data_IF_185257137268
#
_entry.id   IF_185257137268
#
_cell.length_a   1.000
_cell.length_b   1.000
_cell.length_c   1.000
_cell.angle_alpha   90.00
_cell.angle_beta   90.00
_cell.angle_gamma   90.00
#
_symmetry.space_group_name_H-M   'P 1'
#
loop_
_entity.id
_entity.type
_entity.pdbx_description
1 polymer ?
#
# COMPACT_ATOMS: atom_id res chain seq x y z
N UNK A 1 3.78 1.42 -17.72
CA UNK A 1 3.88 2.70 -18.20
C UNK A 1 2.81 3.47 -17.10
N UNK A 2 2.80 4.89 -17.02
CA UNK A 2 2.30 5.59 -15.97
C UNK A 2 1.55 6.86 -16.03
N UNK A 3 0.94 7.18 -15.62
CA UNK A 3 -0.36 8.30 -16.22
C UNK A 3 0.41 9.68 -15.06
N UNK A 4 0.85 10.64 -15.00
CA UNK A 4 0.94 11.35 -14.64
C UNK A 4 2.14 12.54 -14.64
N UNK A 5 2.87 11.82 -13.88
CA UNK A 5 4.45 12.98 -13.71
C UNK A 5 5.06 12.43 -12.15
N UNK A 6 6.36 12.59 -11.54
CA UNK A 6 7.15 12.78 -10.54
C UNK A 6 7.94 13.93 -10.58
N UNK A 7 8.28 14.18 -9.02
CA UNK A 7 9.41 15.34 -8.77
C UNK A 7 10.02 15.31 -7.72
N UNK A 8 9.70 13.88 -7.18
CA UNK A 8 10.55 13.64 -5.75
C UNK A 8 10.96 12.37 -5.93
N UNK A 9 12.09 12.00 -5.36
CA UNK A 9 12.58 10.82 -4.96
C UNK A 9 12.36 10.47 -3.31
N UNK A 10 12.02 11.55 -2.45
CA UNK A 10 12.31 11.42 -0.96
C UNK A 10 10.97 10.29 -0.81
N UNK A 11 10.85 9.41 -0.33
CA UNK A 11 9.76 8.38 0.34
C UNK A 11 9.30 8.80 1.10
N UNK A 12 10.04 9.75 2.65
CA UNK A 12 9.06 10.33 3.47
C UNK A 12 8.36 11.29 3.09
N UNK A 13 8.29 12.25 2.30
CA UNK A 13 7.66 12.98 2.27
C UNK A 13 5.56 12.60 2.01
N UNK A 14 4.69 13.36 2.42
CA UNK A 14 3.61 13.55 1.70
C UNK A 14 3.70 14.13 0.64
N UNK A 15 4.50 15.32 0.72
CA UNK A 15 3.99 16.66 -0.55
C UNK A 15 5.04 16.31 -1.67
N UNK A 16 4.96 16.39 -3.19
CA UNK A 16 5.08 16.12 -4.27
C UNK A 16 4.26 14.79 -4.91
N UNK A 17 5.09 14.38 -5.94
CA UNK A 17 4.55 13.30 -6.37
C UNK A 17 5.84 12.28 -6.83
N UNK A 18 5.44 11.48 -5.60
CA UNK A 18 7.11 9.99 -5.56
C UNK A 18 6.88 9.44 -6.89
N UNK A 19 8.23 8.80 -7.52
CA UNK A 19 8.71 8.67 -8.48
C UNK A 19 7.75 7.08 -8.12
N UNK A 20 7.12 6.27 -9.09
CA UNK A 20 6.89 5.19 -9.06
C UNK A 20 8.06 4.18 -9.11
N UNK A 21 7.63 3.26 -8.18
CA UNK A 21 8.65 2.14 -7.90
C UNK A 21 9.91 2.42 -6.84
N UNK A 22 9.78 3.63 -6.31
CA UNK A 22 10.77 3.97 -5.28
C UNK A 22 10.62 2.96 -4.28
N UNK A 23 9.58 2.25 -4.03
CA UNK A 23 9.56 1.28 -2.91
C UNK A 23 11.12 0.36 -2.98
N UNK A 24 11.16 0.32 -4.68
CA UNK A 24 12.02 -0.52 -4.72
C UNK A 24 13.22 -0.69 -4.50
N UNK A 25 13.75 0.67 -3.47
CA UNK A 25 15.09 1.28 -3.85
C UNK A 25 15.42 0.82 -1.77
N UNK A 26 14.25 0.75 -1.29
CA UNK A 26 14.07 0.60 0.60
C UNK A 26 13.81 -0.42 0.82
N UNK A 27 14.03 -1.42 2.04
CA UNK A 27 13.70 -2.35 3.03
C UNK A 27 12.84 -2.38 3.73
N UNK A 28 11.96 -2.44 4.31
CA UNK A 28 11.06 -2.47 5.55
C UNK A 28 11.57 -3.03 6.87
N UNK A 29 11.23 -3.37 8.20
CA UNK A 29 11.26 -3.47 8.56
C UNK A 29 11.27 -5.49 8.76
N UNK A 30 9.93 -5.41 8.56
CA UNK A 30 9.33 -7.16 7.79
C UNK A 30 9.15 -6.68 6.95
N UNK A 31 8.81 -7.73 6.26
CA UNK A 31 7.90 -7.87 4.75
C UNK A 31 6.67 -8.59 4.94
N UNK A 32 5.59 -8.24 4.11
CA UNK A 32 4.39 -8.87 4.55
C UNK A 32 4.14 -10.00 3.43
N UNK A 33 3.63 -11.04 3.89
CA UNK A 33 3.38 -12.29 3.42
C UNK A 33 2.39 -11.87 2.06
N UNK A 34 2.52 -12.70 0.64
CA UNK A 34 1.78 -12.50 -0.32
C UNK A 34 0.69 -13.63 -0.51
N UNK A 35 1.20 -14.56 0.34
CA UNK A 35 0.10 -15.92 0.37
C UNK A 35 -0.71 -16.01 1.71
N UNK A 36 -0.21 -15.34 2.53
CA UNK A 36 -0.95 -15.73 4.31
C UNK A 36 -1.38 -14.38 4.47
N UNK A 37 -2.82 -14.09 4.74
CA UNK A 37 -3.64 -12.89 5.43
C UNK A 37 -3.01 -12.70 6.61
N UNK A 38 -2.51 -11.08 6.99
CA UNK A 38 -1.78 -10.74 7.89
C UNK A 38 -0.98 -11.04 8.68
N UNK A 39 -0.27 -12.08 7.92
CA UNK A 39 1.40 -12.58 8.07
C UNK A 39 2.44 -11.73 7.57
N UNK A 40 3.36 -11.46 8.13
CA UNK A 40 4.97 -10.90 8.15
C UNK A 40 6.01 -11.49 8.61
N UNK A 41 7.17 -11.08 7.66
CA UNK A 41 8.21 -12.65 7.58
C UNK A 41 9.51 -11.67 8.04
N UNK A 42 10.33 -11.57 8.92
CA UNK A 42 11.57 -11.25 8.75
C UNK A 42 12.36 -10.35 7.92
N UNK A 43 12.81 -8.96 7.98
CA UNK A 43 13.43 -8.57 6.17
C UNK A 43 14.57 -7.79 6.79
N UNK A 44 14.80 -6.51 7.13
CA UNK A 44 15.61 -6.03 7.91
C UNK A 44 15.58 -6.27 9.39
N UNK A 45 14.90 -6.79 10.05
CA UNK A 45 14.58 -6.93 11.68
C UNK A 45 14.74 -8.93 11.16
N UNK A 46 14.98 -9.43 12.07
CA UNK A 46 15.29 -10.88 12.68
C UNK A 46 14.06 -11.05 12.54
N UNK A 47 13.23 -10.85 13.77
CA UNK A 47 11.86 -10.75 14.11
C UNK A 47 11.81 -9.34 15.08
N UNK A 48 10.58 -9.81 15.62
CA UNK A 48 10.07 -9.18 16.47
C UNK A 48 9.78 -9.72 17.94
N UNK A 49 9.44 -9.01 19.28
CA UNK A 49 9.04 -10.00 20.17
C UNK A 49 8.29 -8.11 21.04
N UNK A 50 7.32 -9.04 21.77
CA UNK A 50 5.99 -8.41 22.91
C UNK A 50 5.99 -8.75 23.52
N UNK A 51 5.59 -8.05 24.93
CA UNK A 51 4.90 -8.55 26.18
C UNK A 51 3.57 -9.31 25.73
N UNK A 52 2.68 -9.90 26.56
CA UNK A 52 1.43 -10.53 26.48
C UNK A 52 0.37 -9.79 26.35
N UNK A 53 0.87 -8.26 26.82
CA UNK A 53 -0.05 -6.72 26.73
C UNK A 53 0.04 -6.26 25.49
N UNK A 54 1.38 -6.88 24.96
CA UNK A 54 1.88 -5.96 23.69
C UNK A 54 1.31 -4.07 24.29
N UNK A 55 2.11 -3.85 25.04
CA UNK A 55 2.29 -2.63 25.12
C UNK A 55 3.63 -1.61 24.63
N UNK A 56 4.37 -2.56 24.27
CA UNK A 56 5.78 -2.40 23.55
C UNK A 56 6.51 -3.26 22.52
N UNK A 57 6.86 -3.27 21.63
CA UNK A 57 7.68 -4.08 20.46
C UNK A 57 8.74 -3.75 20.33
N UNK A 58 9.67 -4.68 20.44
CA UNK A 58 11.71 -4.83 20.21
C UNK A 58 11.39 -5.43 18.90
N UNK A 59 11.87 -5.01 17.85
CA UNK A 59 12.82 -5.60 16.90
C UNK A 59 14.52 -5.86 16.78
N UNK A 60 15.04 -7.00 16.45
CA UNK A 60 16.02 -7.37 16.18
C UNK A 60 16.68 -7.11 15.01
N UNK A 61 17.68 -6.05 14.88
CA UNK A 61 18.00 -5.62 13.15
C UNK A 61 19.05 -6.92 13.38
N UNK A 62 18.88 -7.50 12.03
CA UNK A 62 19.84 -8.41 11.45
C UNK A 62 21.26 -8.01 11.32
N UNK A 63 22.33 -8.63 11.55
CA UNK A 63 23.93 -8.11 11.39
C UNK A 63 24.15 -7.93 10.08
N UNK A 64 23.80 -8.60 9.10
CA UNK A 64 24.25 -8.79 7.85
C UNK A 64 23.67 -7.74 7.01
N UNK A 65 22.22 -7.17 7.70
CA UNK A 65 21.40 -5.87 7.10
C UNK A 65 22.62 -4.77 6.54
N UNK A 66 22.34 -4.20 5.06
CA UNK A 66 23.11 -3.05 5.27
C UNK A 66 22.22 -2.34 3.97
N UNK A 67 23.13 -0.56 3.79
CA UNK A 67 22.59 -0.04 2.75
C UNK A 67 23.78 -0.23 1.38
N UNK A 68 23.49 0.51 0.46
CA UNK A 68 23.94 0.28 -0.51
C UNK A 68 25.65 0.64 -0.78
N UNK A 69 25.82 0.94 -0.25
CA UNK A 69 26.76 1.90 0.50
C UNK A 69 28.09 0.51 1.11
N UNK A 70 27.28 -0.50 1.41
CA UNK A 70 28.02 -1.45 2.67
C UNK A 70 27.67 -0.55 4.22
N UNK A 71 27.27 0.29 4.56
CA UNK A 71 27.29 0.69 6.24
C UNK A 71 25.77 -0.37 6.41
N UNK A 72 26.40 -0.71 8.14
CA UNK A 72 25.47 -1.29 8.55
C UNK A 72 24.29 -0.44 8.89
N UNK A 73 23.18 -1.35 8.73
CA UNK A 73 21.59 -0.52 9.08
C UNK A 73 21.82 -0.57 10.48
N UNK A 74 21.67 0.53 11.32
CA UNK A 74 21.36 0.20 12.80
C UNK A 74 20.26 0.94 13.78
N UNK A 75 20.16 0.71 14.99
CA UNK A 75 19.05 1.36 15.82
C UNK A 75 18.82 2.70 15.37
N UNK A 76 19.65 3.50 15.42
CA UNK A 76 19.70 5.17 14.63
C UNK A 76 19.44 5.36 13.68
N UNK A 77 19.42 4.66 12.56
CA UNK A 77 18.58 4.56 11.03
C UNK A 77 17.02 4.04 10.94
N UNK A 78 16.55 3.34 12.59
CA UNK A 78 14.93 2.63 12.11
C UNK A 78 14.77 3.81 12.91
N UNK A 79 15.13 4.62 14.31
CA UNK A 79 14.45 5.61 15.05
C UNK A 79 14.60 6.92 14.16
N UNK A 80 15.71 7.30 13.45
CA UNK A 80 15.64 8.37 12.51
C UNK A 80 14.33 8.19 11.19
N UNK A 81 14.49 7.28 10.77
CA UNK A 81 13.30 6.81 9.71
C UNK A 81 11.87 7.10 10.46
N UNK A 82 11.75 6.65 11.50
CA UNK A 82 10.09 6.17 12.36
C UNK A 82 9.84 8.18 12.64
N UNK A 83 11.19 8.79 13.24
CA UNK A 83 10.91 10.01 13.93
C UNK A 83 10.65 11.17 12.47
N UNK A 84 11.34 11.21 11.66
CA UNK A 84 11.33 11.67 10.23
C UNK A 84 9.81 11.41 8.95
N UNK A 85 8.94 9.78 9.65
CA UNK A 85 7.89 10.01 8.91
C UNK A 85 6.71 10.98 9.55
N UNK A 86 6.63 10.54 11.13
CA UNK A 86 6.16 11.64 11.93
C UNK A 86 5.68 12.74 11.99
N UNK A 87 7.38 13.58 11.57
CA UNK A 87 7.44 14.70 11.15
C UNK A 87 6.93 15.38 10.35
N UNK A 88 6.96 15.10 8.84
CA UNK A 88 7.10 14.99 7.78
C UNK A 88 5.95 14.44 7.13
N UNK A 89 5.31 13.23 7.51
CA UNK A 89 4.01 13.12 6.98
C UNK A 89 2.90 12.72 7.46
N UNK A 90 1.69 13.70 7.36
CA UNK A 90 0.34 14.07 8.00
C UNK A 90 0.09 12.24 8.11
N UNK A 91 0.11 11.65 7.02
CA UNK A 91 -0.72 10.39 7.08
C UNK A 91 -0.22 9.39 7.67
N UNK A 92 1.34 9.43 7.54
CA UNK A 92 2.23 8.70 8.85
C UNK A 92 2.17 9.27 10.48
N UNK A 93 2.17 10.21 10.31
CA UNK A 93 2.22 10.79 11.85
C UNK A 93 0.52 10.25 12.35
N UNK A 94 -0.58 9.68 11.67
CA UNK A 94 -1.76 9.75 12.24
C UNK A 94 -1.91 8.42 12.72
N UNK A 95 -0.82 7.39 11.48
CA UNK A 95 -0.40 5.97 11.00
C UNK A 95 -0.24 5.11 12.55
N UNK A 96 1.09 6.33 12.66
CA UNK A 96 2.01 5.78 14.13
C UNK A 96 1.14 6.94 15.37
N UNK A 97 -0.26 7.18 15.31
CA UNK A 97 -0.44 8.20 16.51
C UNK A 97 -0.35 7.61 18.01
N UNK A 98 -0.05 5.96 18.08
CA UNK A 98 -0.23 5.07 18.75
C UNK A 98 1.01 4.72 19.48
N UNK A 99 2.16 5.34 18.52
CA UNK A 99 3.65 4.99 18.99
C UNK A 99 3.93 6.17 19.60
N UNK A 100 4.08 5.80 21.09
CA UNK A 100 4.94 7.20 21.88
C UNK A 100 6.53 7.40 21.76
N UNK A 101 6.97 6.34 21.67
CA UNK A 101 8.56 6.34 21.47
C UNK A 101 8.49 5.39 20.72
N UNK A 102 10.54 5.71 20.15
CA UNK A 102 11.36 4.54 19.79
C UNK A 102 12.56 4.83 20.25
N UNK A 103 13.35 3.82 20.65
CA UNK A 103 14.26 3.58 21.78
C UNK A 103 15.30 2.82 21.48
N UNK A 104 16.38 3.05 21.05
CA UNK A 104 17.72 1.91 21.64
C UNK A 104 17.99 0.92 22.29
N UNK A 105 17.48 -0.40 22.29
CA UNK A 105 17.58 -0.67 23.45
C UNK A 105 18.51 -1.95 24.11
N UNK A 106 19.41 -2.16 22.25
CA UNK A 106 20.01 -2.88 22.46
C UNK A 106 20.89 -2.41 21.60
N UNK A 107 22.24 -3.64 20.97
CA UNK A 107 23.38 -2.90 20.01
C UNK A 107 22.59 -2.95 18.82
N UNK A 108 21.55 -3.97 18.49
CA UNK A 108 20.86 -4.47 16.77
C UNK A 108 19.49 -4.37 17.50
N UNK A 109 19.21 -3.72 18.81
CA UNK A 109 17.34 -3.81 18.97
C UNK A 109 16.87 -2.27 19.39
N UNK A 110 15.33 -2.10 18.85
CA UNK A 110 14.80 -0.99 18.76
C UNK A 110 13.03 -1.54 19.27
N UNK A 111 13.09 -0.63 20.50
CA UNK A 111 11.65 -0.70 21.22
C UNK A 111 10.99 0.17 21.38
N UNK A 112 9.78 0.27 20.66
CA UNK A 112 8.41 0.65 20.38
C UNK A 112 7.61 0.88 21.24
N UNK A 113 7.78 1.96 22.27
CA UNK A 113 6.60 1.55 23.66
C UNK A 113 5.47 2.04 22.94
N UNK A 114 3.62 1.90 23.38
CA UNK A 114 2.63 2.34 23.30
C UNK A 114 1.63 2.91 23.46
N UNK A 115 0.85 3.76 23.78
CA UNK A 115 -0.27 4.18 24.42
C UNK A 115 -1.33 3.70 24.68
N UNK A 116 -1.23 2.40 24.08
CA UNK A 116 -2.27 1.41 23.63
C UNK A 116 -1.73 -0.42 24.31
N UNK A 117 -2.91 -0.85 25.24
CA UNK A 117 -2.41 -2.43 25.87
C UNK A 117 -3.40 -3.16 24.07
N UNK A 118 -3.01 -3.99 24.33
CA UNK A 118 -3.68 -5.60 23.60
C UNK A 118 -3.91 -4.96 22.46
N UNK A 119 -3.57 -3.96 21.45
CA UNK A 119 -3.43 -4.24 20.23
C UNK A 119 -2.62 -4.73 19.19
N UNK A 120 -2.56 -5.49 18.68
CA UNK A 120 -1.99 -6.84 17.79
C UNK A 120 -1.24 -6.23 16.28
N UNK A 121 -2.55 -4.72 15.92
CA UNK A 121 -1.68 -4.11 14.91
C UNK A 121 -0.49 -3.61 14.74
N UNK A 122 -0.06 -2.78 15.87
CA UNK A 122 0.88 -2.07 16.05
C UNK A 122 2.23 -2.76 15.95
N UNK A 123 2.28 -4.15 16.17
CA UNK A 123 3.62 -4.69 15.86
C UNK A 123 4.11 -4.57 14.48
N UNK A 124 2.93 -4.76 13.75
CA UNK A 124 2.55 -4.90 12.18
C UNK A 124 2.93 -3.90 11.31
N UNK A 125 2.35 -2.93 12.17
CA UNK A 125 2.32 -1.74 11.63
C UNK A 125 3.73 -1.29 11.42
N UNK A 126 4.26 -1.40 12.51
CA UNK A 126 5.42 -1.02 12.70
C UNK A 126 6.71 -1.69 11.47
N UNK A 127 6.31 -2.75 11.71
CA UNK A 127 7.11 -4.12 10.24
C UNK A 127 7.23 -3.63 8.97
N UNK A 128 6.07 -2.53 8.88
CA UNK A 128 5.98 -1.94 7.42
C UNK A 128 7.10 -0.68 7.21
N UNK A 129 7.56 -0.08 8.10
CA UNK A 129 8.32 0.43 8.71
C UNK A 129 9.26 1.03 7.36
N UNK A 130 9.15 1.93 6.41
CA UNK A 130 10.74 1.43 5.68
C UNK A 130 12.12 2.67 5.87
N UNK A 131 13.18 1.77 5.67
CA UNK A 131 14.28 2.40 6.88
C UNK A 131 15.10 2.78 5.46
N UNK A 132 15.35 4.23 5.57
CA UNK A 132 15.93 5.37 5.44
C UNK A 132 17.55 5.43 6.09
N UNK A 133 18.67 5.99 5.11
CA UNK A 133 19.94 5.81 5.79
C UNK A 133 20.20 7.34 6.33
N UNK A 134 20.23 7.34 7.64
CA UNK A 134 20.71 8.94 8.32
C UNK A 134 21.39 9.34 7.92
N UNK A 135 22.79 8.22 7.75
CA UNK A 135 24.07 8.80 7.76
C UNK A 135 23.90 9.86 6.07
N UNK A 136 23.16 9.02 5.08
CA UNK A 136 22.93 9.78 3.70
C UNK A 136 22.28 10.99 3.77
N UNK A 137 21.11 11.08 4.77
CA UNK A 137 19.86 12.28 4.51
C UNK A 137 21.03 13.89 5.65
N UNK A 138 22.06 12.92 6.58
CA UNK A 138 22.69 14.23 7.41
C UNK A 138 23.60 14.72 6.91
N UNK A 139 24.19 14.16 5.32
CA UNK A 139 25.25 14.18 4.78
C UNK A 139 25.09 15.16 3.81
N UNK A 140 26.25 15.93 2.68
CA UNK A 140 26.03 16.38 2.11
C UNK A 140 25.96 15.96 0.48
N UNK A 141 25.27 16.64 -0.57
CA UNK A 141 24.88 16.34 -2.06
C UNK A 141 26.80 16.56 -2.53
N UNK A 142 26.40 15.74 -4.02
CA UNK A 142 27.79 16.07 -4.63
C UNK A 142 28.39 17.57 -4.74
N UNK A 143 27.45 18.59 -4.35
CA UNK A 143 27.71 20.16 -4.71
C UNK A 143 27.94 20.85 -3.42
N UNK A 144 27.95 19.49 -2.71
CA UNK A 144 28.41 19.68 -0.84
C UNK A 144 27.42 20.61 -0.28
N UNK A 145 26.49 20.39 -0.26
CA UNK A 145 25.23 21.13 0.11
C UNK A 145 24.32 19.98 1.19
N UNK A 146 24.26 20.79 2.13
CA UNK A 146 23.56 19.95 2.93
C UNK A 146 22.26 19.32 2.73
N UNK A 147 22.04 17.78 2.74
CA UNK A 147 20.93 16.99 2.38
C UNK A 147 19.66 17.77 3.19
N UNK A 148 18.26 17.58 3.27
CA UNK A 148 17.03 18.21 3.82
C UNK A 148 15.91 16.93 3.64
N UNK A 149 15.90 15.95 4.25
CA UNK A 149 15.00 14.95 4.14
C UNK A 149 13.09 15.94 4.40
N UNK A 150 13.48 16.66 4.97
CA UNK A 150 11.74 17.84 5.18
C UNK A 150 11.99 18.44 3.63
N UNK A 151 12.92 18.24 2.46
CA UNK A 151 12.14 18.68 1.03
C UNK A 151 12.10 17.62 0.25
N UNK A 152 11.54 18.04 -1.10
CA UNK A 152 11.47 16.98 -2.15
C UNK A 152 12.73 17.45 -2.35
N UNK A 153 13.37 16.18 -3.66
CA UNK A 153 14.62 15.85 -4.05
C UNK A 153 14.28 15.35 -5.29
N UNK A 154 15.47 15.30 -6.49
CA UNK A 154 15.59 14.66 -7.50
C UNK A 154 16.94 14.04 -7.63
N UNK A 155 17.85 14.15 -6.39
CA UNK A 155 18.85 13.82 -6.65
C UNK A 155 18.65 11.94 -6.00
N UNK A 156 19.43 11.17 -6.97
CA UNK A 156 19.41 9.98 -6.90
C UNK A 156 19.25 9.45 -5.21
N UNK A 157 18.19 8.88 -4.53
CA UNK A 157 18.26 8.11 -3.23
C UNK A 157 18.87 6.83 -2.88
N UNK A 158 19.55 6.88 -1.90
CA UNK A 158 20.17 5.12 -1.87
C UNK A 158 19.29 4.72 -0.80
N UNK A 159 19.28 3.75 -0.99
CA UNK A 159 18.57 2.33 0.59
C UNK A 159 18.58 1.12 0.06
N UNK A 160 18.37 0.43 1.25
CA UNK A 160 19.10 -1.38 1.05
C UNK A 160 18.33 -1.94 0.72
N UNK A 161 17.25 -2.07 -0.20
CA UNK A 161 16.58 -2.54 -1.59
C UNK A 161 17.61 -2.90 -2.86
N UNK A 162 16.98 -3.79 -3.65
CA UNK A 162 17.21 -4.85 -4.79
C UNK A 162 17.47 -3.91 -5.30
N UNK A 163 17.27 -2.81 -5.48
CA UNK A 163 17.25 -1.92 -6.69
C UNK A 163 17.86 -0.26 -6.40
N UNK A 164 18.58 0.05 -7.38
CA UNK A 164 18.93 1.26 -7.17
C UNK A 164 18.79 2.25 -8.71
N UNK A 165 18.42 3.78 -8.68
CA UNK A 165 18.00 4.23 -9.41
C UNK A 165 19.16 4.73 -10.78
N UNK A 166 19.32 3.93 -11.71
CA UNK A 166 20.63 3.90 -12.89
C UNK A 166 19.96 5.69 -13.65
N UNK A 167 18.60 6.01 -13.74
CA UNK A 167 18.56 6.53 -14.92
C UNK A 167 17.38 7.44 -14.61
N UNK A 168 16.99 9.19 -14.89
CA UNK A 168 15.88 9.79 -14.46
C UNK A 168 15.70 10.60 -15.40
N UNK A 169 14.63 10.71 -15.97
CA UNK A 169 14.40 12.02 -16.82
C UNK A 169 13.40 12.91 -16.01
N UNK A 170 13.40 13.75 -15.40
CA UNK A 170 12.00 13.88 -14.29
C UNK A 170 10.80 14.44 -14.84
N UNK A 171 9.81 13.81 -14.45
CA UNK A 171 8.48 13.68 -15.42
C UNK A 171 8.40 13.07 -16.28
N UNK A 172 9.12 12.25 -16.58
CA UNK A 172 8.71 11.33 -18.00
C UNK A 172 9.47 10.05 -17.69
N UNK A 173 10.41 9.98 -17.23
CA UNK A 173 11.14 8.15 -17.38
C UNK A 173 11.88 7.95 -16.18
N UNK A 174 11.89 7.24 -15.43
CA UNK A 174 12.71 6.42 -14.46
C UNK A 174 13.05 5.02 -14.62
N UNK A 175 14.36 4.71 -14.23
CA UNK A 175 14.52 3.23 -14.60
C UNK A 175 15.36 3.00 -12.97
N UNK A 176 15.09 1.68 -12.95
CA UNK A 176 15.77 0.97 -11.38
C UNK A 176 16.68 -0.16 -11.91
N UNK A 177 17.95 -0.17 -11.56
CA UNK A 177 18.80 -1.61 -11.90
C UNK A 177 18.86 -2.47 -11.08
N UNK A 178 18.74 -3.56 -10.92
CA UNK A 178 18.97 -4.64 -9.90
C UNK A 178 20.02 -4.33 -9.73
N UNK A 179 20.75 -4.84 -8.40
CA UNK A 179 22.08 -4.68 -7.40
C UNK A 179 22.12 -5.97 -7.64
N UNK A 180 23.93 -6.25 -7.74
CA UNK A 180 24.09 -7.09 -7.89
C UNK A 180 25.06 -7.92 -6.54
N UNK A 181 25.16 -6.98 -5.32
CA UNK A 181 24.95 -6.75 -3.86
C UNK A 181 23.99 -6.68 -3.11
N UNK A 182 22.62 -7.05 -3.71
CA UNK A 182 21.75 -6.73 -2.38
C UNK A 182 22.04 -7.58 -1.38
N UNK A 183 21.82 -7.12 -0.31
CA UNK A 183 22.21 -7.99 1.11
C UNK A 183 21.34 -9.20 1.14
N UNK A 184 19.94 -8.77 0.97
CA UNK A 184 19.11 -10.09 1.21
C UNK A 184 18.66 -10.53 0.59
N UNK A 185 19.57 -10.73 -1.17
CA UNK A 185 19.01 -11.53 -2.18
C UNK A 185 18.46 -13.06 -1.68
N UNK A 186 19.19 -13.50 -0.47
CA UNK A 186 19.68 -14.97 -0.67
C UNK A 186 18.34 -15.38 0.79
N UNK A 187 17.74 -14.38 1.61
CA UNK A 187 16.50 -14.10 2.52
C UNK A 187 15.25 -15.25 1.85
N UNK A 188 14.95 -16.40 2.58
CA UNK A 188 13.50 -16.61 1.98
C UNK A 188 12.38 -15.96 1.77
N UNK A 189 12.54 -14.73 1.92
CA UNK A 189 11.67 -13.85 2.27
C UNK A 189 11.68 -13.61 0.57
N UNK A 190 12.77 -13.42 0.24
CA UNK A 190 13.01 -13.05 -1.20
C UNK A 190 13.79 -13.30 -2.55
N UNK A 191 13.60 -15.18 -2.09
CA UNK A 191 13.88 -15.95 -3.29
C UNK A 191 12.19 -15.65 -4.22
N UNK A 192 12.91 -16.38 -5.76
CA UNK A 192 12.07 -15.70 -6.65
C UNK A 192 11.29 -14.98 -6.73
N UNK A 193 12.10 -13.88 -6.00
CA UNK A 193 11.76 -12.37 -6.53
C UNK A 193 12.77 -11.61 -7.02
N UNK A 194 12.38 -10.22 -7.51
CA UNK A 194 13.25 -9.36 -7.85
C UNK A 194 13.99 -9.75 -9.51
N UNK A 195 13.27 -10.36 -10.25
CA UNK A 195 13.55 -11.23 -11.59
C UNK A 195 14.12 -9.96 -12.31
N UNK A 196 13.90 -8.90 -12.71
CA UNK A 196 13.98 -7.85 -13.92
C UNK A 196 15.97 -7.11 -13.78
N UNK A 197 16.50 -7.50 -14.55
CA UNK A 197 17.60 -6.52 -14.20
C UNK A 197 17.78 -4.99 -14.71
N UNK A 198 16.34 -4.62 -15.16
CA UNK A 198 16.24 -3.06 -15.39
C UNK A 198 14.75 -2.95 -15.38
N UNK A 199 13.88 -2.20 -14.51
CA UNK A 199 12.66 -1.79 -14.77
C UNK A 199 12.78 -0.29 -14.92
N UNK A 200 11.83 0.07 -16.05
CA UNK A 200 12.08 1.23 -16.79
C UNK A 200 10.09 1.73 -16.44
N UNK A 201 9.69 2.95 -15.57
CA UNK A 201 8.77 3.65 -16.01
C UNK A 201 8.14 5.04 -16.65
N UNK A 202 7.59 4.55 -17.86
CA UNK A 202 7.62 6.08 -18.65
C UNK A 202 6.35 6.24 -17.96
N UNK A 203 6.30 7.63 -18.00
CA UNK A 203 5.19 8.90 -17.54
C UNK A 203 4.68 9.02 -18.97
N UNK A 204 3.09 9.29 -18.60
CA UNK A 204 2.49 10.24 -20.05
C UNK A 204 1.51 10.86 -19.19
N UNK A 205 0.94 12.12 -20.11
CA UNK A 205 0.21 12.85 -19.69
C UNK A 205 -1.29 12.29 -19.38
N UNK A 206 -1.77 11.46 -19.68
CA UNK A 206 -3.58 10.67 -19.80
C UNK A 206 -3.30 9.49 -20.18
N UNK A 207 -4.51 8.34 -20.12
CA UNK A 207 -4.20 7.28 -20.12
C UNK A 207 -4.55 6.73 -22.13
N UNK A 208 -4.78 7.34 -23.10
CA UNK A 208 -5.16 7.46 -23.99
C UNK A 208 -4.17 7.15 -24.60
N UNK A 209 -2.79 8.59 -24.40
CA UNK A 209 -1.59 8.41 -24.83
C UNK A 209 -0.79 7.24 -24.35
N UNK A 210 -0.82 6.94 -23.35
CA UNK A 210 -0.47 6.02 -22.57
C UNK A 210 -0.71 4.46 -23.38
N UNK A 211 -1.98 4.31 -23.59
CA UNK A 211 -2.30 3.07 -24.47
C UNK A 211 -2.17 3.25 -25.72
N UNK A 212 -1.93 3.79 -26.80
CA UNK A 212 -1.46 4.14 -28.24
C UNK A 212 -0.03 3.96 -27.65
N UNK A 213 0.77 4.13 -26.82
CA UNK A 213 2.47 4.12 -26.65
C UNK A 213 2.50 2.47 -26.65
N UNK A 214 1.56 2.00 -25.45
CA UNK A 214 1.42 0.59 -25.36
C UNK A 214 1.56 -0.30 -26.84
N UNK A 215 -0.10 0.11 -27.40
CA UNK A 215 -0.47 -0.36 -28.74
C UNK A 215 1.04 -0.70 -29.75
N UNK A 216 1.84 0.54 -29.61
CA UNK A 216 3.28 0.97 -30.29
C UNK A 216 4.26 0.28 -30.19
N UNK A 217 4.17 -1.02 -28.76
CA UNK A 217 5.54 -1.47 -28.42
C UNK A 217 6.39 -0.80 -27.46
N UNK A 218 6.41 0.37 -27.53
CA UNK A 218 6.35 1.81 -26.10
C UNK A 218 7.04 0.83 -25.07
N UNK A 219 5.93 0.38 -24.48
CA UNK A 219 6.14 -0.42 -23.34
C UNK A 219 6.01 -2.04 -23.28
N UNK A 220 6.04 -2.81 -22.31
CA UNK A 220 6.18 -4.18 -22.40
C UNK A 220 5.02 -4.99 -21.41
N UNK A 221 4.28 -3.71 -20.58
CA UNK A 221 3.30 -4.01 -19.30
C UNK A 221 2.46 -2.82 -19.60
N UNK A 222 1.26 -3.07 -18.92
CA UNK A 222 0.65 -2.09 -18.70
C UNK A 222 -0.66 -2.78 -18.17
N UNK A 223 -1.01 -2.56 -16.61
CA UNK A 223 -2.25 -2.66 -16.33
C UNK A 223 -3.35 -1.92 -16.45
N UNK A 224 -4.36 -2.34 -16.76
CA UNK A 224 -5.95 -1.44 -17.55
C UNK A 224 -6.58 -1.56 -16.20
N UNK A 225 -6.67 -0.18 -15.72
CA UNK A 225 -7.97 0.02 -14.66
C UNK A 225 -9.09 0.40 -15.12
N UNK A 226 -9.18 0.69 -16.35
CA UNK A 226 -10.63 1.00 -16.73
C UNK A 226 -10.97 -0.74 -17.51
N UNK A 227 -12.46 -1.19 -16.30
CA UNK A 227 -13.23 -2.31 -17.34
C UNK A 227 -13.60 -1.90 -18.57
N UNK A 228 -14.29 -0.60 -19.07
CA UNK A 228 -14.80 -0.12 -20.35
C UNK A 228 -13.92 -0.32 -21.60
N UNK A 229 -12.13 0.27 -21.21
CA UNK A 229 -11.19 0.27 -22.03
C UNK A 229 -10.60 -1.46 -21.95
N UNK A 230 -10.86 -1.36 -21.05
CA UNK A 230 -10.38 -3.33 -21.12
C UNK A 230 -11.59 -4.49 -21.55
N UNK A 231 -12.42 -4.13 -21.71
CA UNK A 231 -14.04 -4.58 -22.92
C UNK A 231 -13.56 -4.06 -24.54
N UNK A 232 -13.33 -2.76 -24.93
CA UNK A 232 -12.79 -2.04 -25.90
C UNK A 232 -12.28 -2.04 -26.55
N UNK A 233 -10.34 -1.60 -25.70
CA UNK A 233 -9.72 -1.24 -26.78
C UNK A 233 -8.54 -2.21 -26.84
N UNK A 234 -8.78 -3.21 -26.23
CA UNK A 234 -7.33 -4.20 -26.25
C UNK A 234 -8.10 -5.86 -27.64
N UNK A 235 -8.61 -4.58 -28.68
CA UNK A 235 -8.78 -5.24 -30.21
C UNK A 235 -7.86 -5.21 -31.22
N UNK A 236 -6.31 -4.99 -30.96
CA UNK A 236 -5.58 -4.41 -31.95
C UNK A 236 -4.80 -5.69 -32.42
N UNK A 237 -3.90 -5.65 -33.31
CA UNK A 237 -3.18 -6.55 -34.54
C UNK A 237 -2.59 -7.66 -33.51
N UNK A 238 -1.06 -7.03 -32.60
CA UNK A 238 -0.49 -7.59 -31.65
C UNK A 238 -0.93 -8.63 -30.48
N UNK A 239 -2.71 -8.31 -29.96
CA UNK A 239 -3.19 -9.06 -29.27
C UNK A 239 -3.89 -10.21 -30.02
N UNK A 240 -4.29 -10.12 -31.03
CA UNK A 240 -4.75 -11.08 -32.07
C UNK A 240 -4.00 -12.10 -32.44
N UNK A 241 -2.88 -11.84 -32.39
CA UNK A 241 -1.48 -12.49 -32.98
C UNK A 241 -0.55 -13.04 -32.08
N UNK A 242 -1.04 -12.79 -30.52
CA UNK A 242 -0.79 -13.55 -29.51
C UNK A 242 0.86 -12.67 -29.16
N UNK A 243 0.91 -12.02 -29.36
CA UNK A 243 2.17 -11.25 -29.05
C UNK A 243 1.50 -9.99 -27.84
N UNK A 244 0.44 -9.69 -27.30
CA UNK A 244 0.04 -9.41 -26.56
C UNK A 244 -0.92 -10.03 -25.76
N UNK A 245 -0.46 -10.29 -24.55
CA UNK A 245 -1.41 -11.45 -23.76
C UNK A 245 -2.21 -10.18 -22.82
N UNK A 246 -3.55 -10.67 -22.79
CA UNK A 246 -4.64 -10.07 -21.76
C UNK A 246 -4.87 -11.24 -20.82
N UNK A 247 -4.33 -10.77 -19.37
CA UNK A 247 -4.54 -11.52 -18.24
C UNK A 247 -5.50 -10.99 -17.39
N UNK A 248 -6.50 -11.73 -16.60
CA UNK A 248 -7.11 -11.25 -15.38
C UNK A 248 -6.50 -12.01 -14.44
N UNK A 249 -5.58 -11.26 -13.40
CA UNK A 249 -5.18 -11.73 -12.64
C UNK A 249 -5.56 -11.76 -11.07
N UNK A 250 -6.39 -12.99 -10.75
CA UNK A 250 -7.12 -13.11 -9.50
C UNK A 250 -6.25 -12.37 -8.26
N UNK A 251 -6.39 -11.71 -7.60
CA UNK A 251 -5.90 -11.33 -6.34
C UNK A 251 -5.66 -12.65 -5.22
N UNK A 252 -5.22 -13.56 -5.14
CA UNK A 252 -5.64 -14.71 -3.98
C UNK A 252 -5.43 -13.71 -2.69
N UNK A 253 -5.34 -13.20 -2.49
CA UNK A 253 -4.97 -12.29 -0.93
C UNK A 253 -6.32 -11.24 -1.12
N UNK A 254 -7.39 -11.45 -1.65
CA UNK A 254 -8.49 -10.78 -1.40
C UNK A 254 -9.00 -10.77 0.01
N UNK A 255 -7.83 -10.51 1.09
CA UNK A 255 -8.50 -10.29 2.37
C UNK A 255 -8.99 -8.91 2.58
N UNK A 256 -8.56 -7.86 2.09
CA UNK A 256 -9.24 -6.83 1.88
C UNK A 256 -10.36 -6.42 0.61
N UNK A 257 -11.30 -6.84 0.93
CA UNK A 257 -12.72 -6.39 -0.23
C UNK A 257 -11.80 -5.04 -0.34
N UNK A 258 -11.99 -4.79 -1.89
CA UNK A 258 -12.01 -3.18 -2.64
C UNK A 258 -12.96 -2.56 -2.59
N UNK A 259 -13.65 -2.06 -1.60
CA UNK A 259 -15.00 -1.09 -1.65
C UNK A 259 -14.68 -0.01 -2.15
N UNK A 260 -15.20 0.62 -3.33
CA UNK A 260 -15.34 2.03 -4.04
C UNK A 260 -16.53 2.23 -3.80
N UNK A 261 -16.95 3.22 -2.86
CA UNK A 261 -17.91 4.17 -2.11
C UNK A 261 -18.12 5.63 -2.22
N UNK A 262 -19.06 6.22 -2.67
CA UNK A 262 -19.47 7.29 -2.44
C UNK A 262 -19.61 7.63 -0.90
N UNK A 263 -18.83 8.67 -0.15
CA UNK A 263 -18.78 8.28 1.48
C UNK A 263 -19.62 10.18 1.52
N UNK A 264 -21.07 9.88 1.74
CA UNK A 264 -21.53 11.10 2.91
C UNK A 264 -20.70 12.23 3.68
N UNK A 265 -20.53 12.97 3.56
CA UNK A 265 -19.89 14.04 4.60
C UNK A 265 -20.84 14.47 5.59
N UNK A 266 -20.68 13.31 6.60
CA UNK A 266 -21.73 13.60 8.05
C UNK A 266 -21.61 14.81 8.63
N UNK A 267 -20.68 15.38 8.61
CA UNK A 267 -20.88 16.76 8.97
C UNK A 267 -21.80 17.70 8.46
N UNK A 268 -22.11 17.60 7.26
CA UNK A 268 -23.25 18.29 6.74
C UNK A 268 -24.92 17.90 6.83
N UNK A 269 -25.48 18.72 7.54
CA UNK A 269 -26.72 18.02 8.22
C UNK A 269 -27.60 17.49 7.20
N UNK A 270 -27.40 17.78 6.04
CA UNK A 270 -28.68 17.11 5.38
C UNK A 270 -28.19 15.19 5.23
N UNK A 271 -26.53 14.96 5.49
CA UNK A 271 -26.66 13.81 5.21
C UNK A 271 -26.44 12.80 6.85
N UNK A 272 -26.46 13.51 7.82
CA UNK A 272 -26.80 13.39 9.31
C UNK A 272 -28.30 12.26 9.49
N UNK A 273 -29.29 12.80 8.67
CA UNK A 273 -30.01 11.61 8.33
C UNK A 273 -30.29 10.99 7.64
N UNK A 274 -30.46 9.20 8.23
CA UNK A 274 -29.99 7.66 7.63
C UNK A 274 -31.23 8.08 6.22
N UNK A 275 -32.18 8.41 6.41
CA UNK A 275 -33.33 8.49 5.23
C UNK A 275 -32.97 8.99 4.19
N UNK A 276 -32.23 10.18 3.94
CA UNK A 276 -32.04 10.52 2.94
C UNK A 276 -30.27 9.83 2.15
N UNK A 277 -29.64 9.36 3.73
CA UNK A 277 -28.32 8.15 2.85
C UNK A 277 -28.95 6.98 2.03
N UNK A 278 -29.87 6.29 2.72
CA UNK A 278 -30.67 5.43 2.09
C UNK A 278 -31.30 5.49 0.72
N UNK A 279 -32.48 7.27 0.71
CA UNK A 279 -32.48 7.18 -0.50
C UNK A 279 -31.53 7.71 -1.90
N UNK A 280 -30.41 8.11 -1.50
CA UNK A 280 -29.03 7.74 -2.39
C UNK A 280 -29.03 6.84 -3.00
N UNK A 281 -29.14 5.37 -1.99
CA UNK A 281 -28.53 3.86 -2.60
C UNK A 281 -29.75 3.87 -3.14
N UNK A 282 -30.81 4.11 -3.05
CA UNK A 282 -32.10 3.70 -3.44
C UNK A 282 -32.24 4.51 -5.25
N UNK A 283 -31.65 5.84 -4.94
CA UNK A 283 -31.50 6.37 -6.61
C UNK A 283 -30.32 6.02 -7.17
N UNK A 284 -29.99 5.09 -6.85
CA UNK A 284 -27.96 4.68 -7.79
C UNK A 284 -28.50 3.04 -8.64
N UNK A 285 -28.79 3.80 -9.51
CA UNK A 285 -29.07 2.29 -10.53
C UNK A 285 -27.66 1.67 -10.81
N UNK A 286 -27.27 0.66 -10.19
CA UNK A 286 -25.67 0.22 -10.70
C UNK A 286 -25.89 -0.55 -11.60
N UNK A 287 -27.05 -1.55 -11.73
CA UNK A 287 -27.11 -2.71 -12.90
C UNK A 287 -27.40 -2.06 -13.90
N UNK A 288 -28.13 -0.52 -14.35
CA UNK A 288 -27.62 -0.12 -15.74
C UNK A 288 -26.15 0.52 -15.89
N UNK A 289 -25.96 1.41 -14.57
CA UNK A 289 -24.45 1.37 -14.55
C UNK A 289 -23.50 0.71 -14.78
N UNK A 290 -23.51 -0.42 -14.34
CA UNK A 290 -23.06 -1.77 -14.90
C UNK A 290 -22.39 -2.28 -16.06
N UNK A 291 -23.46 -2.24 -16.43
CA UNK A 291 -23.90 -3.10 -17.86
C UNK A 291 -23.42 -1.78 -18.86
N UNK A 292 -23.95 -0.57 -19.24
CA UNK A 292 -23.57 0.26 -20.06
C UNK A 292 -22.30 1.02 -20.00
N UNK A 293 -21.58 1.15 -18.69
CA UNK A 293 -20.54 1.61 -18.59
C UNK A 293 -19.35 1.22 -18.42
N UNK A 294 -19.81 0.04 -17.34
CA UNK A 294 -18.40 -0.75 -16.89
C UNK A 294 -18.44 -2.36 -17.80
N UNK A 295 -18.94 -2.50 -18.91
CA UNK A 295 -19.74 -3.57 -19.60
C UNK A 295 -19.70 -5.01 -18.59
N UNK A 296 -20.41 -5.01 -17.73
CA UNK A 296 -20.46 -5.96 -16.43
C UNK A 296 -19.12 -6.22 -15.44
N UNK A 297 -18.06 -5.24 -15.57
CA UNK A 297 -16.70 -5.51 -15.09
C UNK A 297 -16.99 -4.96 -13.74
N UNK A 298 -18.40 -4.77 -12.78
CA UNK A 298 -17.66 -4.64 -11.67
C UNK A 298 -18.79 -5.74 -10.62
N UNK A 299 -18.81 -5.09 -9.58
CA UNK A 299 -19.74 -6.27 -8.64
C UNK A 299 -20.26 -5.59 -7.65
N UNK A 300 -21.64 -5.27 -7.72
CA UNK A 300 -21.80 -4.33 -6.10
C UNK A 300 -21.84 -5.31 -5.48
N UNK A 301 -21.27 -4.31 -4.30
CA UNK A 301 -20.71 -4.86 -2.56
C UNK A 301 -21.91 -4.65 -1.70
N UNK A 302 -22.38 -5.56 -1.14
CA UNK A 302 -23.37 -5.60 -0.06
C UNK A 302 -23.06 -5.45 1.83
N UNK A 303 -21.81 -5.61 1.90
CA UNK A 303 -20.65 -5.86 2.63
C UNK A 303 -19.85 -4.90 2.84
N UNK A 304 -19.46 -4.48 4.15
CA UNK A 304 -18.12 -3.56 3.99
C UNK A 304 -16.83 -4.24 3.48
N UNK A 305 -16.74 -6.28 4.32
CA UNK A 305 -15.76 -7.00 3.78
C UNK A 305 -16.39 -7.66 2.65
N UNK A 306 -16.69 -7.42 1.65
CA UNK A 306 -16.72 -8.05 0.79
C UNK A 306 -16.09 -9.06 0.24
N UNK A 307 -16.21 -10.41 -0.12
CA UNK A 307 -15.62 -10.95 -0.58
C UNK A 307 -14.61 -11.86 0.49
N UNK A 308 -14.43 -11.32 1.70
CA UNK A 308 -13.63 -11.91 2.58
C UNK A 308 -14.58 -12.78 3.61
N UNK A 309 -13.80 -13.67 4.17
CA UNK A 309 -14.62 -14.24 5.05
C UNK A 309 -15.41 -13.44 6.23
N UNK A 310 -14.98 -11.93 6.64
CA UNK A 310 -15.29 -11.30 7.96
C UNK A 310 -17.02 -10.65 6.88
N UNK A 311 -17.04 -11.04 5.75
CA UNK A 311 -18.15 -10.65 5.27
C UNK A 311 -20.02 -10.87 5.42
N UNK A 312 -20.58 -9.67 5.92
CA UNK A 312 -22.35 -10.30 6.20
C UNK A 312 -22.77 -10.97 5.71
N UNK A 313 -23.74 -11.96 5.91
CA UNK A 313 -24.51 -12.34 4.73
C UNK A 313 -25.81 -12.79 5.41
N UNK A 314 -26.86 -12.77 5.02
CA UNK A 314 -28.13 -13.21 5.59
C UNK A 314 -28.29 -12.76 7.27
N UNK A 315 -29.26 -13.54 8.31
CA UNK A 315 -29.19 -12.97 9.29
C UNK A 315 -28.36 -13.75 10.34
N UNK A 316 -27.74 -13.13 11.57
CA UNK A 316 -26.85 -13.88 12.73
C UNK A 316 -27.31 -14.80 12.83
N UNK A 317 -26.00 -15.75 13.23
CA UNK A 317 -26.94 -17.45 13.85
C UNK A 317 -25.54 -17.62 14.80
N UNK A 318 -25.58 -18.49 15.15
CA UNK A 318 -24.55 -19.11 16.12
C UNK A 318 -24.10 -17.82 17.25
N UNK A 319 -22.66 -18.00 17.50
CA UNK A 319 -22.30 -17.26 18.56
C UNK A 319 -22.17 -15.60 17.89
N UNK A 320 -22.31 -15.22 16.42
CA UNK A 320 -22.63 -14.00 16.36
C UNK A 320 -23.82 -13.44 16.74
N UNK A 321 -25.09 -13.72 16.47
CA UNK A 321 -25.97 -13.91 17.38
C UNK A 321 -26.32 -13.26 18.66
N UNK A 322 -25.34 -14.82 19.35
CA UNK A 322 -25.95 -14.42 21.04
C UNK A 322 -24.83 -13.33 21.21
N UNK A 323 -24.15 -12.66 20.79
CA UNK A 323 -22.98 -11.27 21.12
C UNK A 323 -24.03 -10.48 20.54
N UNK A 324 -25.20 -10.15 19.16
CA UNK A 324 -25.65 -8.93 19.43
C UNK A 324 -26.61 -9.14 19.55
N UNK A 325 -27.51 -10.25 20.68
CA UNK A 325 -28.57 -10.48 21.29
C UNK A 325 -27.89 -9.40 22.86
N UNK A 326 -26.63 -9.48 23.48
CA UNK A 326 -26.50 -8.86 24.29
C UNK A 326 -26.32 -7.01 24.28
N UNK A 327 -26.28 -7.21 22.95
CA UNK A 327 -26.64 -5.61 22.79
C UNK A 327 -27.92 -5.30 22.29
N UNK A 328 -28.91 -5.91 22.01
CA UNK A 328 -30.37 -5.58 20.84
C UNK A 328 -30.86 -4.20 20.98
N UNK A 329 -30.69 -3.25 21.82
CA UNK A 329 -30.80 -2.05 22.58
C UNK A 329 -30.16 -0.97 22.16
N UNK A 330 -29.38 -1.63 21.04
CA UNK A 330 -28.04 -0.73 20.45
C UNK A 330 -27.74 -0.61 19.39
N UNK A 331 -28.86 -1.93 18.52
CA UNK A 331 -28.58 -2.33 17.25
C UNK A 331 -30.06 -2.40 16.53
N UNK A 332 -30.39 -1.86 15.15
CA UNK A 332 -31.55 -2.22 14.96
C UNK A 332 -32.16 -3.67 14.83
N UNK A 333 -33.54 -3.30 15.24
CA UNK A 333 -34.27 -4.65 14.77
C UNK A 333 -34.43 -5.40 13.63
N UNK A 334 -33.84 -4.60 12.50
CA UNK A 334 -34.00 -5.03 11.33
C UNK A 334 -32.81 -6.15 11.49
N UNK A 335 -31.75 -6.29 12.05
CA UNK A 335 -30.27 -6.86 12.45
C UNK A 335 -30.37 -8.60 12.51
N UNK A 336 -31.94 -8.61 13.23
CA UNK A 336 -32.40 -9.87 13.80
C UNK A 336 -33.44 -10.39 12.50
N UNK A 337 -34.22 -10.07 11.81
CA UNK A 337 -35.59 -10.04 11.27
C UNK A 337 -35.24 -9.98 9.57
N UNK A 338 -34.78 -9.24 9.52
CA UNK A 338 -34.51 -9.11 7.64
C UNK A 338 -32.75 -8.92 7.11
N UNK A 339 -32.48 -9.97 6.36
CA UNK A 339 -31.47 -9.76 5.48
C UNK A 339 -30.92 -8.58 5.03
N UNK A 340 -29.91 -7.95 4.77
CA UNK A 340 -29.85 -6.74 4.11
C UNK A 340 -29.33 -7.44 2.75
N UNK A 341 -30.16 -6.54 1.59
CA UNK A 341 -30.19 -6.91 0.07
C UNK A 341 -30.14 -5.24 -0.41
N UNK A 342 -29.29 -5.16 -1.16
CA UNK A 342 -29.02 -3.94 -2.18
C UNK A 342 -30.54 -3.17 -2.47
N UNK A 343 -30.74 -2.19 -2.76
CA UNK A 343 -31.83 -1.95 -3.16
C UNK A 343 -31.62 -1.81 -5.48
N UNK A 344 -32.64 -2.58 -5.73
CA UNK A 344 -32.30 -2.71 -6.94
C UNK A 344 -32.65 -1.26 -7.78
N UNK A 345 -31.86 -0.99 -8.24
CA UNK A 345 -31.93 0.75 -8.84
C UNK A 345 -33.41 0.49 -9.99
N UNK A 346 -34.35 1.24 -9.74
CA UNK A 346 -35.21 1.17 -11.05
C UNK A 346 -35.61 2.39 -11.55
#
# INVERSE_FOLDING_TARGET
SEEGTFDTFNPVLAKGDTAVGLSLVFDTLMKASEEEVSTSYGLIAEGVSFPDDISEATFLIREEARFADGEPITPEDVIFSFESYKAHNPLQASYYAHVTSAEKTGDREVTFTFDQKNNKELPQILGQLTVVPKHWWEGKNDKGEARDISKTTLEPVMGSGPYEISYSDPGKTIRYKLRDDYWAKDLNVNVGQNNFGEISYIYFVDANVELEAFRAGTTDFRQENSSSRWATAYDFPAVKSGEVIREEIENPLRATGIMQAMAPNMRREKFQDERVRRALNYAFDFESLNHNLAYDGLNRIDSYFWGTELASSGLPEGREKEILEEFKDRVPEEVFTTPYENPVGG
#
